data_IF_563099626398
#
_entry.id   IF_563099626398
#
_cell.length_a   1.000
_cell.length_b   1.000
_cell.length_c   1.000
_cell.angle_alpha   90.00
_cell.angle_beta   90.00
_cell.angle_gamma   90.00
#
_symmetry.space_group_name_H-M   'P 1'
#
loop_
_entity.id
_entity.type
_entity.pdbx_description
1 polymer ?
#
# COMPACT_ATOMS: atom_id res chain seq x y z
N UNK A 1 -20.51 -5.35 -11.99
CA UNK A 1 -19.99 -5.05 -10.56
C UNK A 1 -19.01 -4.76 -10.62
N UNK A 2 -18.08 -4.43 -9.92
CA UNK A 2 -16.96 -3.42 -9.57
C UNK A 2 -16.68 -4.31 -8.39
N UNK A 3 -15.12 -4.78 -9.07
CA UNK A 3 -14.44 -5.44 -8.03
C UNK A 3 -13.43 -4.81 -7.65
N UNK A 4 -12.93 -4.57 -6.06
CA UNK A 4 -12.08 -4.20 -5.38
C UNK A 4 -10.45 -5.14 -5.07
N UNK A 5 -10.09 -4.64 -4.84
CA UNK A 5 -8.54 -4.93 -4.55
C UNK A 5 -7.93 -4.46 -3.02
N UNK A 6 -7.25 -5.75 -2.24
CA UNK A 6 -6.02 -4.92 -1.03
C UNK A 6 -4.75 -5.16 -1.91
N UNK A 7 -3.90 -4.34 -2.39
CA UNK A 7 -2.88 -4.75 -2.31
C UNK A 7 -1.78 -4.63 -1.21
N UNK A 8 -1.03 -5.86 -1.56
CA UNK A 8 -0.04 -5.91 -0.93
C UNK A 8 1.17 -6.95 -1.08
N UNK A 9 1.94 -7.51 -0.49
CA UNK A 9 3.36 -8.26 -1.02
C UNK A 9 2.90 -9.66 -0.71
N UNK A 10 3.97 -10.03 -2.04
CA UNK A 10 4.05 -11.55 -1.40
C UNK A 10 5.08 -11.60 -0.22
N UNK A 11 5.20 -12.52 0.83
CA UNK A 11 6.54 -12.51 1.79
C UNK A 11 7.34 -13.83 0.56
N UNK A 12 8.77 -13.30 1.09
CA UNK A 12 9.73 -14.11 -0.03
C UNK A 12 10.93 -14.14 0.87
N UNK A 13 11.52 -15.25 0.73
CA UNK A 13 12.97 -14.56 1.99
C UNK A 13 14.09 -14.30 1.21
N UNK A 14 13.75 -13.74 0.14
CA UNK A 14 15.44 -13.12 -0.82
C UNK A 14 14.58 -11.72 -1.09
N UNK A 15 13.50 -11.08 -0.58
CA UNK A 15 13.35 -10.26 -0.65
C UNK A 15 13.52 -9.08 0.10
N UNK A 16 14.29 -7.70 -0.12
CA UNK A 16 14.76 -7.11 1.09
C UNK A 16 13.50 -6.82 1.93
N UNK A 17 13.65 -6.89 3.30
CA UNK A 17 13.60 -6.34 4.26
C UNK A 17 14.05 -5.01 4.71
N UNK A 18 13.57 -3.91 5.11
CA UNK A 18 13.62 -3.08 5.41
C UNK A 18 13.57 -2.50 7.06
N UNK A 19 14.66 -1.69 7.40
CA UNK A 19 14.64 -1.11 8.77
C UNK A 19 15.06 0.11 8.88
N UNK A 20 14.56 0.84 10.08
CA UNK A 20 15.06 2.55 10.58
C UNK A 20 15.78 2.42 11.94
N UNK A 21 16.43 2.78 12.38
CA UNK A 21 16.79 3.29 13.76
C UNK A 21 15.65 4.20 14.50
N UNK A 22 15.06 4.78 13.35
CA UNK A 22 13.53 5.86 13.92
C UNK A 22 12.93 4.86 14.85
N UNK A 23 11.83 5.35 15.97
CA UNK A 23 11.15 4.40 16.44
C UNK A 23 9.47 3.84 15.70
N UNK A 24 9.35 2.85 15.91
CA UNK A 24 8.04 2.39 15.12
C UNK A 24 7.27 3.48 15.38
N UNK A 25 6.65 3.74 16.66
CA UNK A 25 5.79 5.03 16.52
C UNK A 25 5.35 6.22 16.41
N UNK A 26 6.93 6.60 15.64
CA UNK A 26 7.27 7.98 14.69
C UNK A 26 7.13 7.69 13.28
N UNK A 27 7.55 6.28 13.16
CA UNK A 27 7.25 5.92 11.30
C UNK A 27 5.85 5.67 11.05
N UNK A 28 4.76 4.88 12.28
CA UNK A 28 3.66 4.96 11.69
C UNK A 28 3.13 6.48 11.20
N UNK A 29 3.32 7.42 11.85
CA UNK A 29 2.85 8.37 11.64
C UNK A 29 2.94 9.18 10.29
N UNK A 30 3.82 8.56 9.52
CA UNK A 30 4.49 9.21 7.96
C UNK A 30 4.17 7.58 6.78
N UNK A 31 4.39 6.67 7.53
CA UNK A 31 4.36 5.49 6.81
C UNK A 31 3.03 4.92 6.30
N UNK A 32 2.04 5.11 7.08
CA UNK A 32 0.39 4.73 6.79
C UNK A 32 -0.21 5.92 5.64
N UNK A 33 -0.20 4.71 4.63
CA UNK A 33 -0.93 5.16 3.62
C UNK A 33 -2.03 6.58 3.21
N UNK A 34 -3.08 6.61 4.64
CA UNK A 34 -3.53 7.51 4.97
C UNK A 34 -3.47 8.60 5.30
N UNK A 35 -1.93 8.57 5.99
CA UNK A 35 -1.48 10.08 6.39
C UNK A 35 -1.07 11.15 5.66
N UNK A 36 -1.13 12.45 6.03
CA UNK A 36 -1.22 13.45 5.16
C UNK A 36 0.24 13.73 4.93
N UNK A 37 1.44 13.93 5.80
CA UNK A 37 2.72 14.17 6.25
C UNK A 37 3.80 13.55 5.73
N UNK A 38 4.68 13.83 5.18
CA UNK A 38 6.03 13.28 4.09
C UNK A 38 6.50 12.56 5.39
N UNK A 39 7.56 11.62 5.63
CA UNK A 39 8.70 11.48 6.34
C UNK A 39 9.79 12.84 6.49
N UNK A 40 10.18 12.73 7.57
CA UNK A 40 10.99 14.09 7.83
C UNK A 40 12.75 13.52 7.28
N UNK A 41 13.32 14.63 6.93
CA UNK A 41 14.74 13.94 6.39
C UNK A 41 15.32 13.37 7.15
N UNK A 42 15.54 13.06 8.26
CA UNK A 42 16.28 12.92 9.86
C UNK A 42 15.64 11.26 9.44
N UNK A 43 15.06 10.59 8.84
CA UNK A 43 14.69 8.59 9.28
C UNK A 43 15.44 8.66 7.79
N UNK A 44 16.30 7.64 8.26
CA UNK A 44 16.74 6.73 7.62
C UNK A 44 16.53 4.98 6.98
N UNK A 45 16.40 4.53 6.36
CA UNK A 45 16.18 3.17 6.22
C UNK A 45 17.47 3.04 5.91
N UNK A 46 17.71 1.25 6.09
CA UNK A 46 18.87 0.14 5.98
C UNK A 46 18.38 -0.80 5.41
N UNK A 47 18.92 -1.74 4.95
CA UNK A 47 18.51 -3.44 4.58
C UNK A 47 18.78 -3.89 5.82
N UNK A 48 17.52 -4.78 6.59
CA UNK A 48 17.96 -5.81 7.61
C UNK A 48 18.28 -7.27 7.06
N UNK A 49 17.57 -7.39 6.06
CA UNK A 49 17.65 -9.09 5.52
C UNK A 49 16.90 -8.62 3.66
N UNK A 50 17.37 -10.04 3.44
CA UNK A 50 17.32 -10.15 2.16
C UNK A 50 18.00 -9.61 1.06
N UNK A 51 18.27 -10.23 -0.35
CA UNK A 51 19.27 -9.60 -1.30
C UNK A 51 18.47 -9.25 -2.35
N UNK A 52 17.08 -9.48 -2.54
CA UNK A 52 16.34 -9.31 -4.19
C UNK A 52 15.59 -7.81 -3.97
N UNK A 53 15.79 -6.86 -4.49
CA UNK A 53 14.98 -5.63 -5.04
C UNK A 53 13.59 -5.80 -5.70
N UNK A 54 12.54 -6.14 -5.13
CA UNK A 54 11.25 -6.84 -5.67
C UNK A 54 10.73 -5.13 -6.24
N UNK A 55 9.20 -5.24 -6.84
CA UNK A 55 8.42 -4.25 -6.83
C UNK A 55 7.99 -3.71 -5.74
N UNK A 56 7.57 -4.50 -4.64
CA UNK A 56 7.04 -4.10 -3.56
C UNK A 56 8.04 -4.84 -2.59
N UNK A 57 8.12 -3.85 -1.15
CA UNK A 57 9.02 -4.40 -0.46
C UNK A 57 8.81 -3.93 0.92
N UNK A 58 9.19 -4.61 2.30
CA UNK A 58 8.07 -4.08 3.38
C UNK A 58 9.32 -3.64 4.22
N UNK A 59 9.21 -2.72 5.24
CA UNK A 59 9.14 -2.35 6.35
C UNK A 59 9.21 -3.16 7.40
N UNK A 60 10.51 -3.60 8.21
CA UNK A 60 10.34 -4.88 8.96
C UNK A 60 9.64 -4.86 10.57
N UNK A 61 10.09 -3.02 10.68
CA UNK A 61 9.28 -3.02 12.25
C UNK A 61 7.47 -2.98 11.95
N UNK A 62 7.10 -2.20 10.74
CA UNK A 62 5.85 -1.86 11.15
C UNK A 62 4.78 -2.42 9.88
N UNK A 63 5.75 -3.43 9.34
CA UNK A 63 5.19 -3.76 8.34
C UNK A 63 4.39 -3.41 6.34
N UNK A 64 4.59 -1.72 6.59
CA UNK A 64 4.12 -0.96 5.39
C UNK A 64 5.12 -1.00 4.50
N UNK A 65 4.69 -0.72 3.40
CA UNK A 65 5.36 -1.09 1.99
C UNK A 65 5.93 -0.16 1.37
N UNK A 66 7.42 -0.47 0.56
CA UNK A 66 7.92 0.64 -0.30
C UNK A 66 7.60 0.15 -1.92
N UNK A 67 7.62 1.05 -3.03
CA UNK A 67 6.83 0.45 -3.88
C UNK A 67 7.83 1.03 -4.62
N UNK A 68 8.23 -0.11 -6.35
CA UNK A 68 9.35 0.67 -7.30
C UNK A 68 9.08 1.47 -8.28
N UNK A 69 9.69 2.78 -8.54
CA UNK A 69 9.24 3.48 -9.80
C UNK A 69 8.30 2.96 -10.67
N UNK A 70 8.10 1.69 -10.90
CA UNK A 70 7.64 1.06 -11.61
C UNK A 70 6.32 0.87 -11.45
N UNK A 71 6.01 0.57 -10.28
CA UNK A 71 4.62 0.62 -9.51
C UNK A 71 4.09 1.97 -9.31
N UNK A 72 4.65 3.23 -9.17
CA UNK A 72 4.09 4.06 -9.59
C UNK A 72 3.78 4.68 -10.77
N UNK A 73 4.63 4.36 -11.67
CA UNK A 73 4.32 4.83 -13.30
C UNK A 73 2.99 4.21 -13.84
N UNK A 74 2.52 3.18 -12.91
CA UNK A 74 1.36 2.06 -13.33
C UNK A 74 0.54 2.75 -12.64
N UNK A 75 0.11 2.99 -11.63
CA UNK A 75 -0.66 3.70 -11.29
C UNK A 75 -0.81 5.02 -11.45
N UNK A 76 -0.06 5.76 -11.82
CA UNK A 76 0.11 7.45 -12.71
C UNK A 76 -1.06 6.86 -13.89
N UNK A 77 -0.87 6.25 -13.85
CA UNK A 77 -2.04 5.98 -15.53
C UNK A 77 -3.22 6.18 -15.09
N UNK A 78 -4.15 5.88 -14.21
CA UNK A 78 -5.13 5.81 -13.75
C UNK A 78 -5.46 6.99 -12.99
N UNK A 79 -4.40 7.55 -11.46
CA UNK A 79 -4.29 8.49 -10.64
C UNK A 79 -3.75 9.65 -10.53
N UNK A 80 -3.98 10.72 -10.39
CA UNK A 80 -2.37 11.83 -9.60
C UNK A 80 -2.14 11.23 -9.13
N UNK A 81 -0.71 10.55 -8.93
CA UNK A 81 0.13 10.47 -7.84
C UNK A 81 1.19 11.85 -7.43
N UNK A 82 1.01 12.97 -8.03
CA UNK A 82 1.92 13.86 -7.47
C UNK A 82 2.03 14.56 -5.93
N UNK A 83 0.60 14.25 -5.38
CA UNK A 83 0.68 14.53 -3.99
C UNK A 83 -0.31 13.01 -3.16
N UNK A 84 0.54 11.97 -4.00
CA UNK A 84 -0.14 10.48 -3.17
C UNK A 84 1.04 9.61 -3.32
N UNK A 85 2.58 9.60 -3.40
CA UNK A 85 3.94 9.73 -3.70
C UNK A 85 5.14 9.92 -3.10
N UNK A 86 6.03 9.89 -2.72
CA UNK A 86 7.56 10.30 -2.53
C UNK A 86 8.18 9.36 -2.12
N UNK A 87 9.71 10.15 -2.85
CA UNK A 87 10.78 8.78 -2.89
C UNK A 87 11.08 8.95 -1.25
N UNK A 88 11.73 7.49 -0.74
CA UNK A 88 12.45 7.11 0.00
C UNK A 88 14.11 6.61 -0.32
N UNK A 89 14.84 7.23 0.54
CA UNK A 89 16.21 6.61 0.46
C UNK A 89 16.24 5.48 1.48
N UNK A 90 17.29 4.11 0.58
CA UNK A 90 17.18 3.18 1.54
C UNK A 90 18.62 3.08 1.36
N UNK A 91 19.66 2.90 2.17
CA UNK A 91 20.96 2.98 2.33
C UNK A 91 21.11 1.08 1.39
N UNK A 92 22.53 1.93 0.50
CA UNK A 92 23.44 1.19 -0.28
C UNK A 92 22.23 0.01 -1.55
N UNK A 93 21.21 0.70 -1.60
CA UNK A 93 20.14 -0.01 -3.00
C UNK A 93 20.24 1.13 -3.59
N UNK A 94 19.86 0.95 -5.08
CA UNK A 94 20.17 2.25 -6.12
C UNK A 94 18.91 1.95 -6.78
N UNK A 95 18.33 1.04 -6.57
CA UNK A 95 16.43 1.02 -6.93
C UNK A 95 15.85 2.26 -6.48
N UNK A 96 15.03 2.82 -7.22
CA UNK A 96 14.22 4.03 -6.68
C UNK A 96 12.88 3.48 -5.67
N UNK A 97 12.87 3.49 -4.54
CA UNK A 97 11.04 3.44 -3.89
C UNK A 97 10.38 4.65 -3.30
N UNK A 98 9.33 4.38 -3.46
CA UNK A 98 8.32 5.17 -2.63
C UNK A 98 7.45 4.60 -2.15
N UNK A 99 7.50 5.31 -1.04
CA UNK A 99 6.27 5.20 -0.01
C UNK A 99 4.57 6.28 -0.92
N UNK A 100 3.81 5.30 -0.57
CA UNK A 100 2.24 5.99 -1.10
C UNK A 100 1.47 6.45 0.57
N UNK A 101 1.03 7.83 0.25
CA UNK A 101 0.52 8.79 1.41
C UNK A 101 -0.42 9.76 0.81
N UNK A 102 -1.39 10.00 1.43
CA UNK A 102 -2.58 11.12 1.70
C UNK A 102 -3.74 10.29 0.81
N UNK A 103 -4.03 9.32 0.71
CA UNK A 103 -4.98 8.43 0.14
C UNK A 103 -6.25 8.89 0.53
N UNK A 104 -7.19 9.39 -0.42
CA UNK A 104 -8.46 9.46 0.07
C UNK A 104 -9.16 8.28 0.71
N UNK A 105 -9.99 8.45 1.72
CA UNK A 105 -10.54 7.20 2.30
C UNK A 105 -11.86 7.25 2.61
N UNK A 106 -12.40 6.23 2.60
CA UNK A 106 -13.93 5.98 2.52
C UNK A 106 -14.10 4.57 3.65
N UNK A 107 -15.14 4.95 4.74
CA UNK A 107 -16.04 4.22 5.86
C UNK A 107 -16.26 3.15 4.92
N UNK A 108 -16.20 1.89 5.65
CA UNK A 108 -16.86 0.63 5.50
C UNK A 108 -17.62 0.29 5.64
N UNK A 109 -18.99 0.28 4.73
CA UNK A 109 -19.89 0.07 5.42
C UNK A 109 -20.44 -1.45 6.08
N UNK A 110 -20.23 -2.25 5.61
CA UNK A 110 -20.51 -3.80 6.13
C UNK A 110 -19.92 -4.21 7.52
N UNK A 111 -19.90 -3.74 8.35
CA UNK A 111 -19.38 -4.37 9.46
C UNK A 111 -20.27 -5.39 10.21
N UNK A 112 -20.98 -5.33 10.03
CA UNK A 112 -22.38 -6.74 10.50
C UNK A 112 -23.05 -7.46 9.45
N UNK A 113 -22.43 -7.53 7.64
CA UNK A 113 -22.48 -8.50 7.21
C UNK A 113 -21.35 -9.13 5.92
N UNK A 114 -20.36 -9.35 7.26
CA UNK A 114 -18.95 -9.75 6.45
C UNK A 114 -19.51 -11.46 6.43
N UNK A 115 -20.69 -11.89 6.33
CA UNK A 115 -21.54 -13.55 5.98
C UNK A 115 -21.66 -13.37 5.03
N UNK A 116 -20.88 -13.92 3.54
CA UNK A 116 -21.40 -14.08 2.29
C UNK A 116 -21.32 -13.71 1.50
N UNK A 117 -21.10 -12.03 0.90
CA UNK A 117 -21.69 -11.33 0.14
C UNK A 117 -19.69 -10.66 -0.53
N UNK A 118 -19.33 -11.11 -1.64
CA UNK A 118 -17.98 -10.71 -1.79
C UNK A 118 -17.31 -9.07 -2.10
N UNK A 119 -18.05 -8.10 -1.80
CA UNK A 119 -17.86 -6.94 -2.35
C UNK A 119 -18.07 -6.15 -1.43
N UNK A 120 -17.09 -4.98 -0.94
CA UNK A 120 -17.12 -3.79 0.04
C UNK A 120 -18.05 -2.79 -0.55
N UNK A 121 -19.09 -2.18 0.44
CA UNK A 121 -19.77 -0.95 -0.34
C UNK A 121 -19.04 -0.08 0.52
N UNK A 122 -18.82 1.23 0.06
CA UNK A 122 -18.16 2.75 0.66
C UNK A 122 -19.70 3.38 0.45
N UNK A 123 -18.91 4.08 1.68
CA UNK A 123 -20.66 5.28 1.73
C UNK A 123 -19.73 6.22 0.88
N UNK A 124 -21.40 7.12 0.84
CA UNK A 124 -21.69 8.24 0.04
C UNK A 124 -20.32 8.67 -1.30
N UNK A 125 -20.34 8.02 -1.74
CA UNK A 125 -19.35 7.38 -2.93
C UNK A 125 -20.16 6.80 -4.25
N UNK A 126 -19.80 7.59 -5.79
CA UNK A 126 -20.05 6.56 -6.58
C UNK A 126 -19.09 5.25 -6.80
N UNK A 127 -18.94 4.50 -6.67
CA UNK A 127 -17.81 2.85 -6.69
C UNK A 127 -17.54 2.87 -8.32
N UNK A 128 -17.85 3.52 -9.19
CA UNK A 128 -17.39 3.46 -10.62
C UNK A 128 -15.88 4.44 -10.86
N UNK A 129 -16.09 5.50 -10.01
CA UNK A 129 -15.31 6.35 -9.70
C UNK A 129 -13.97 6.51 -9.10
N UNK A 130 -13.79 5.13 -8.41
CA UNK A 130 -13.10 4.59 -7.25
C UNK A 130 -11.83 3.78 -8.07
N UNK A 131 -10.84 4.54 -8.40
CA UNK A 131 -9.05 3.84 -8.86
C UNK A 131 -8.27 3.43 -7.71
N UNK A 132 -7.78 4.21 -6.73
CA UNK A 132 -6.77 3.89 -5.42
C UNK A 132 -7.12 4.91 -4.35
N UNK A 133 -7.38 4.27 -3.57
CA UNK A 133 -7.89 4.65 -2.11
C UNK A 133 -7.89 3.77 -1.02
N UNK A 134 -7.85 4.34 0.12
CA UNK A 134 -7.84 3.79 1.18
C UNK A 134 -9.14 3.57 2.55
N UNK A 135 -9.33 2.64 3.24
CA UNK A 135 -10.33 2.31 4.01
C UNK A 135 -10.32 3.17 5.66
N UNK A 136 -10.93 3.77 6.04
CA UNK A 136 -10.88 4.31 7.66
C UNK A 136 -10.85 3.62 8.60
N UNK A 137 -9.72 3.81 8.72
CA UNK A 137 -9.41 2.89 10.07
C UNK A 137 -8.21 1.75 10.04
N UNK A 138 -7.30 1.61 8.54
CA UNK A 138 -6.92 0.58 8.33
C UNK A 138 -5.77 1.32 7.50
N UNK A 139 -4.51 0.40 7.41
CA UNK A 139 -3.46 1.15 6.30
C UNK A 139 -3.58 0.41 4.98
N UNK A 140 -4.67 -0.01 4.62
CA UNK A 140 -5.02 -0.63 3.49
C UNK A 140 -5.10 0.01 2.59
N UNK A 141 -4.19 -0.35 1.09
CA UNK A 141 -4.20 0.20 -0.29
C UNK A 141 -5.24 -0.02 -1.15
N UNK A 142 -6.17 0.58 -1.83
CA UNK A 142 -7.10 -0.60 -2.28
C UNK A 142 -6.88 -0.23 -3.44
N UNK A 143 -7.39 -1.29 -4.69
CA UNK A 143 -7.04 -0.87 -6.14
C UNK A 143 -8.28 -1.23 -6.80
N UNK A 144 -9.08 -0.62 -7.92
CA UNK A 144 -9.70 -1.19 -8.94
C UNK A 144 -9.23 -2.13 -9.73
N UNK A 145 -10.07 -3.30 -10.39
CA UNK A 145 -10.12 -3.74 -11.02
C UNK A 145 -9.25 -3.84 -12.28
N UNK A 146 -9.32 -2.59 -12.91
CA UNK A 146 -9.14 -1.99 -14.09
C UNK A 146 -6.92 -1.13 -13.57
N UNK A 147 -6.86 -0.71 -12.35
CA UNK A 147 -5.40 -1.28 -12.09
C UNK A 147 -5.20 -2.31 -11.32
N UNK A 148 -5.13 -3.43 -11.07
CA UNK A 148 -5.16 -4.31 -10.95
C UNK A 148 -5.03 -5.27 -11.90
N UNK A 149 -5.27 -5.38 -13.30
CA UNK A 149 -5.58 -6.04 -14.72
C UNK A 149 -3.84 -5.13 -15.01
N UNK A 150 -3.90 -3.86 -14.77
CA UNK A 150 -2.14 -3.04 -15.23
C UNK A 150 -1.60 -3.15 -14.48
N UNK A 151 -1.48 -4.00 -13.27
CA UNK A 151 -0.45 -3.96 -12.47
C UNK A 151 0.06 -5.58 -12.99
N UNK A 152 -0.96 -6.38 -13.18
CA UNK A 152 -0.93 -8.04 -13.52
C UNK A 152 0.28 -8.18 -15.33
N UNK A 153 -0.47 -6.82 -16.01
CA UNK A 153 -0.17 -6.75 -17.45
C UNK A 153 1.59 -6.26 -17.54
N UNK A 154 1.89 -5.33 -16.27
CA UNK A 154 3.24 -4.49 -16.13
C UNK A 154 4.14 -5.53 -15.32
N UNK A 155 3.85 -6.97 -14.62
CA UNK A 155 4.35 -7.92 -14.28
C UNK A 155 4.54 -7.49 -13.15
N UNK A 156 4.29 -7.07 -12.21
CA UNK A 156 4.49 -6.41 -11.11
C UNK A 156 5.31 -7.60 -10.37
N UNK A 157 6.52 -7.52 -9.78
CA UNK A 157 7.02 -8.47 -8.75
C UNK A 157 6.45 -8.48 -7.83
N UNK A 158 6.25 -9.25 -6.83
CA UNK A 158 5.84 -9.53 -5.09
C UNK A 158 5.05 -8.87 -4.76
N UNK A 159 4.09 -9.12 -5.75
CA UNK A 159 2.58 -8.17 -5.74
C UNK A 159 1.65 -9.47 -5.13
N UNK A 160 0.79 -9.00 -4.30
CA UNK A 160 -0.72 -9.69 -3.77
C UNK A 160 -2.14 -8.92 -3.68
N UNK A 161 -2.63 -9.82 -4.34
CA UNK A 161 -3.87 -8.75 -4.71
C UNK A 161 -5.10 -9.33 -3.93
N UNK A 162 -5.94 -9.27 -3.16
CA UNK A 162 -7.12 -9.61 -2.50
C UNK A 162 -7.75 -9.22 -2.72
N UNK A 163 -9.49 -9.88 -2.65
CA UNK A 163 -11.11 -9.72 -2.54
C UNK A 163 -11.44 -9.24 -1.30
N UNK A 164 -11.19 -10.19 -0.25
CA UNK A 164 -11.32 -10.39 1.27
C UNK A 164 -10.60 -9.31 1.91
N UNK A 165 -11.61 -8.46 2.25
CA UNK A 165 -11.55 -7.34 3.20
C UNK A 165 -12.04 -7.39 4.87
N UNK A 166 -11.45 -8.86 5.02
CA UNK A 166 -11.39 -9.02 6.30
C UNK A 166 -10.79 -8.53 6.97
N UNK A 167 -10.91 -7.04 7.73
CA UNK A 167 -10.55 -6.20 8.48
C UNK A 167 -10.07 -7.23 9.89
N UNK A 168 -8.76 -7.28 10.00
CA UNK A 168 -8.33 -8.02 11.73
C UNK A 168 -8.77 -7.27 12.36
N UNK A 169 -9.55 -6.04 12.43
CA UNK A 169 -10.28 -4.81 13.61
C UNK A 169 -11.09 -5.19 14.64
N UNK A 170 -11.33 -6.44 13.92
CA UNK A 170 -12.55 -7.41 14.94
C UNK A 170 -11.98 -8.74 16.25
N UNK A 171 -10.43 -8.23 16.53
CA UNK A 171 -10.07 -8.77 16.97
C UNK A 171 -9.31 -7.51 18.44
N UNK A 172 -10.58 -7.60 18.92
CA UNK A 172 -10.65 -6.28 20.45
C UNK A 172 -11.50 -7.12 21.06
#
# INVERSE_FOLDING_TARGET
MISFYILTHRFKRSMLEITSDTSIDVLWKYLNPLQKNKLPDIVHFKVSAGKKAYDIIRLYESGEYFFSKKVIDVLSQFVDMSNKCYPVRIKDIKEEYYTIYNLQQYPFLNKDKLLGRDEPRFYGVEESSLQLFGIEGTSNIIVSDEIRLALLKNKITNMNLTKNFMIDSLKK
#
